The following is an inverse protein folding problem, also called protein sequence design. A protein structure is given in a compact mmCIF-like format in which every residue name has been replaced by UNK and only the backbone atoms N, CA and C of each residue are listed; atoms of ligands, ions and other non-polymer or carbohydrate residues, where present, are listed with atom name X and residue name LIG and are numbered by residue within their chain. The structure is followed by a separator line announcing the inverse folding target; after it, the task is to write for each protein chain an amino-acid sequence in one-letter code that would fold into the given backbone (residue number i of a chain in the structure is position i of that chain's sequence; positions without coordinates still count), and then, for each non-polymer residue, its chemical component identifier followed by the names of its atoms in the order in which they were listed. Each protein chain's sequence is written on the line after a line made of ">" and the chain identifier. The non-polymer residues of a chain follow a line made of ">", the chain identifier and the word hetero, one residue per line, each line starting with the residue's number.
data_IF_547250091732
#
_entry.id   IF_547250091732
#
_cell.length_a   1.000
_cell.length_b   1.000
_cell.length_c   1.000
_cell.angle_alpha   90.00
_cell.angle_beta   90.00
_cell.angle_gamma   90.00
#
_symmetry.space_group_name_H-M   'P 1'
#
loop_
_entity.id
_entity.type
_entity.pdbx_description
1 polymer ?
#
# COMPACT_ATOMS: atom_id res chain seq x y z
N UNK A 1 10.59 7.03 -7.14
CA UNK A 1 9.52 5.45 -7.05
C UNK A 1 10.31 4.88 -8.39
N UNK A 2 10.07 4.93 -9.01
CA UNK A 2 10.59 4.00 -10.25
C UNK A 2 12.53 3.41 -10.10
N UNK A 3 13.03 4.81 -9.65
CA UNK A 3 14.35 4.32 -9.69
C UNK A 3 14.93 3.18 -8.59
N UNK A 4 13.39 2.73 -7.78
CA UNK A 4 13.84 2.06 -6.46
C UNK A 4 12.85 0.36 -7.07
N UNK A 5 12.24 0.33 -7.53
CA UNK A 5 11.94 -0.59 -8.56
C UNK A 5 12.19 -1.86 -8.05
N UNK A 6 12.42 -3.08 -8.12
CA UNK A 6 12.84 -4.33 -7.82
C UNK A 6 13.71 -4.28 -6.66
N UNK A 7 14.42 -3.21 -6.02
CA UNK A 7 15.34 -2.93 -4.29
C UNK A 7 14.63 -4.02 -3.76
N UNK A 8 15.09 -4.52 -2.40
CA UNK A 8 14.57 -5.24 -1.62
C UNK A 8 13.63 -4.23 -0.51
N UNK A 9 12.54 -5.12 -0.09
CA UNK A 9 11.39 -4.52 0.26
C UNK A 9 11.81 -3.82 1.44
N UNK A 10 12.95 -4.22 3.07
CA UNK A 10 13.72 -4.02 3.53
C UNK A 10 15.04 -2.35 3.23
N UNK A 11 15.17 -2.23 2.37
CA UNK A 11 16.03 -1.37 2.23
C UNK A 11 15.84 0.24 2.57
N UNK A 12 16.28 0.65 3.26
CA UNK A 12 15.80 2.25 3.98
C UNK A 12 15.71 3.03 3.06
N UNK A 13 16.24 3.48 1.61
CA UNK A 13 15.14 3.63 0.52
C UNK A 13 13.86 3.73 0.37
N UNK A 14 14.01 2.15 0.63
CA UNK A 14 12.59 1.81 -0.17
C UNK A 14 11.40 2.17 1.35
N UNK A 15 11.85 1.97 2.27
CA UNK A 15 10.96 2.03 3.54
C UNK A 15 10.93 3.89 3.48
N UNK A 16 11.55 4.85 3.19
CA UNK A 16 11.43 6.02 3.35
C UNK A 16 9.90 6.37 2.28
N UNK A 17 10.64 5.50 0.68
CA UNK A 17 9.66 6.09 -0.05
C UNK A 17 8.12 5.06 0.51
N UNK A 18 7.69 4.16 0.87
CA UNK A 18 6.81 3.52 1.33
C UNK A 18 5.79 4.46 2.68
N UNK A 19 7.07 5.54 3.74
CA UNK A 19 6.44 6.20 4.53
C UNK A 19 5.61 7.37 4.05
N UNK A 20 6.81 8.46 2.97
CA UNK A 20 6.23 9.52 2.14
C UNK A 20 5.04 9.07 1.12
N UNK A 21 4.83 7.40 0.80
CA UNK A 21 3.79 7.41 -0.37
C UNK A 21 2.14 7.32 0.73
N UNK A 22 2.30 6.48 1.32
CA UNK A 22 1.43 6.50 2.67
C UNK A 22 0.97 8.18 3.44
N UNK A 23 1.93 9.17 3.72
CA UNK A 23 1.78 10.37 4.00
C UNK A 23 1.26 11.29 2.98
N UNK A 24 1.69 10.86 1.68
CA UNK A 24 0.71 11.69 1.02
C UNK A 24 -0.54 11.04 0.26
N UNK A 25 -0.98 10.02 0.51
CA UNK A 25 -2.12 9.24 0.33
C UNK A 25 -3.03 9.89 1.43
N UNK A 26 -2.44 10.08 2.68
CA UNK A 26 -3.76 10.24 3.81
C UNK A 26 -3.87 11.96 3.67
N UNK A 27 -2.35 12.53 3.32
CA UNK A 27 -2.89 13.99 2.90
C UNK A 27 -3.73 14.40 2.19
N UNK A 28 -3.76 13.94 0.69
CA UNK A 28 -4.99 13.88 -0.45
C UNK A 28 -6.32 13.46 -0.36
N UNK A 29 -6.17 12.20 0.45
CA UNK A 29 -7.28 11.44 0.47
C UNK A 29 -8.14 11.60 1.74
N UNK A 30 -7.20 12.36 2.84
CA UNK A 30 -7.97 12.28 3.88
C UNK A 30 -8.23 10.63 5.13
N UNK A 31 -8.03 10.99 6.04
CA UNK A 31 -7.89 9.85 7.25
C UNK A 31 -9.44 9.60 7.15
N UNK A 32 -10.58 9.56 6.51
CA UNK A 32 -12.23 9.54 6.68
C UNK A 32 -12.15 8.81 5.48
N UNK A 33 -11.44 9.00 4.33
CA UNK A 33 -11.79 8.46 2.97
C UNK A 33 -10.79 7.05 3.16
N UNK A 34 -9.83 7.22 3.94
CA UNK A 34 -8.77 6.09 3.83
C UNK A 34 -9.50 4.97 4.66
N UNK A 35 -10.29 5.51 6.03
CA UNK A 35 -10.78 4.27 6.59
C UNK A 35 -12.43 3.62 5.79
N UNK A 36 -12.77 4.51 4.78
CA UNK A 36 -13.83 4.20 4.09
C UNK A 36 -13.31 3.15 3.03
N UNK A 37 -12.10 3.55 2.31
CA UNK A 37 -11.40 2.24 1.68
C UNK A 37 -11.11 1.14 2.56
N UNK A 38 -10.76 1.38 3.56
CA UNK A 38 -10.15 0.25 4.60
C UNK A 38 -11.39 -0.92 4.93
N UNK A 39 -12.68 -0.43 4.57
CA UNK A 39 -14.10 -1.14 4.74
C UNK A 39 -14.35 -1.74 3.77
N UNK A 40 -14.17 -1.72 2.00
CA UNK A 40 -14.19 -2.24 0.78
C UNK A 40 -13.95 -3.57 0.55
N UNK A 41 -14.48 -4.71 0.22
CA UNK A 41 -14.38 -5.53 -0.07
C UNK A 41 -13.22 -5.23 -1.13
N UNK A 42 -12.29 -6.86 -1.40
CA UNK A 42 -11.22 -6.41 -2.14
C UNK A 42 -12.08 -6.42 -3.72
N UNK A 43 -12.76 -7.16 -3.67
CA UNK A 43 -13.13 -7.02 -4.96
C UNK A 43 -13.86 -6.04 -5.44
N UNK A 44 -14.45 -5.07 -4.70
CA UNK A 44 -14.65 -3.50 -4.93
C UNK A 44 -13.67 -2.56 -4.78
N UNK A 45 -12.55 -2.97 -4.22
CA UNK A 45 -11.10 -2.30 -4.60
C UNK A 45 -10.79 -2.37 -6.24
N UNK A 46 -10.54 -3.46 -6.13
CA UNK A 46 -10.51 -3.87 -7.44
C UNK A 46 -10.62 -3.52 -8.77
N UNK A 47 -12.75 -3.66 -8.56
CA UNK A 47 -13.03 -2.56 -9.97
C UNK A 47 -12.73 -1.01 -9.42
N UNK A 48 -12.23 -0.71 -8.42
CA UNK A 48 -12.29 0.68 -8.22
C UNK A 48 -10.47 1.01 -9.13
N UNK A 49 -9.63 0.52 -8.65
CA UNK A 49 -8.31 0.29 -9.48
C UNK A 49 -8.34 0.26 -10.57
N UNK A 50 -9.43 -0.71 -11.16
CA UNK A 50 -9.15 -1.03 -12.77
C UNK A 50 -9.83 0.08 -13.52
N UNK A 51 -11.14 0.71 -13.13
CA UNK A 51 -11.53 2.30 -13.38
C UNK A 51 -10.72 3.46 -13.68
N UNK A 52 -9.48 3.36 -12.73
CA UNK A 52 -8.57 4.36 -12.88
C UNK A 52 -7.08 4.28 -13.66
N UNK A 53 -7.13 4.84 -14.32
CA UNK A 53 -5.32 4.65 -15.13
C UNK A 53 -4.38 4.78 -13.70
N UNK A 54 -3.85 3.93 -13.66
CA UNK A 54 -2.65 4.05 -12.82
C UNK A 54 -1.46 4.25 -13.44
N UNK A 55 -0.70 5.07 -12.84
CA UNK A 55 0.88 5.32 -13.65
C UNK A 55 1.86 4.45 -13.37
N UNK A 56 1.31 3.08 -12.54
CA UNK A 56 2.45 2.13 -12.61
C UNK A 56 1.78 1.02 -13.33
N UNK A 57 3.22 0.87 -13.59
CA UNK A 57 2.88 -0.89 -14.36
C UNK A 57 2.63 -1.78 -13.08
N UNK A 58 2.13 -2.91 -13.57
CA UNK A 58 1.53 -4.11 -12.98
C UNK A 58 2.53 -4.95 -12.36
N UNK A 59 3.55 -4.82 -12.77
CA UNK A 59 4.61 -5.09 -12.05
C UNK A 59 5.25 -4.16 -10.55
N UNK A 60 5.25 -2.83 -11.49
CA UNK A 60 5.93 -1.46 -10.37
C UNK A 60 4.21 -1.58 -9.04
N UNK A 61 3.21 -2.01 -9.63
CA UNK A 61 1.99 -2.49 -8.37
C UNK A 61 2.09 -3.19 -7.45
N UNK A 62 2.48 -4.48 -7.64
CA UNK A 62 2.84 -5.56 -7.21
C UNK A 62 4.37 -5.41 -6.38
N UNK A 63 5.44 -4.52 -6.72
CA UNK A 63 6.38 -4.47 -6.33
C UNK A 63 6.04 -3.66 -4.97
N UNK A 64 5.19 -2.40 -5.43
CA UNK A 64 4.78 -1.30 -4.17
C UNK A 64 3.64 -2.06 -3.46
N UNK A 65 2.77 -2.91 -3.74
CA UNK A 65 2.03 -3.69 -2.56
C UNK A 65 2.88 -4.13 -1.60
N UNK A 66 4.01 -5.13 -1.68
CA UNK A 66 5.16 -5.78 -0.56
C UNK A 66 5.69 -4.98 -0.24
N UNK A 67 6.24 -3.96 -0.95
CA UNK A 67 6.62 -2.55 -0.23
C UNK A 67 6.03 -1.99 1.25
N UNK A 68 4.55 -1.55 0.66
CA UNK A 68 3.79 -0.83 1.87
C UNK A 68 3.49 -1.87 2.72
N UNK A 69 2.73 -3.29 2.72
CA UNK A 69 2.80 -4.43 3.32
C UNK A 69 3.62 -4.80 4.48
N UNK A 70 4.86 -4.97 3.81
CA UNK A 70 6.64 -4.80 4.94
C UNK A 70 6.74 -4.02 5.66
N UNK A 71 6.09 -2.51 5.41
CA UNK A 71 6.29 -1.21 6.14
C UNK A 71 4.72 -1.44 6.95
N UNK A 72 3.54 -1.37 6.79
CA UNK A 72 2.84 -1.31 7.80
C UNK A 72 2.71 -2.57 8.99
N UNK A 73 3.50 -3.83 8.82
CA UNK A 73 3.65 -5.07 9.34
C UNK A 73 4.78 -4.74 10.60
N UNK A 74 6.06 -4.24 10.19
CA UNK A 74 7.00 -3.56 10.74
C UNK A 74 7.03 -2.29 11.80
N UNK A 75 5.58 -1.41 11.28
CA UNK A 75 5.36 -0.22 12.10
C UNK A 75 4.11 -0.83 13.13
N UNK A 76 3.56 -2.37 12.93
CA UNK A 76 2.72 -2.67 13.87
C UNK A 76 1.38 -2.26 13.81
N UNK A 77 1.07 -1.31 12.76
CA UNK A 77 -0.05 -1.09 12.18
C UNK A 77 -1.00 -2.39 11.71
N UNK A 78 -0.41 -3.61 11.01
CA UNK A 78 -0.91 -4.59 10.74
C UNK A 78 -0.64 -5.48 11.22
N UNK A 79 -1.61 -6.47 11.39
CA UNK A 79 -0.88 -8.22 12.72
C UNK A 79 -1.57 -9.04 11.31
N UNK A 80 -0.84 -9.49 10.40
CA UNK A 80 -1.63 -10.44 9.51
C UNK A 80 -2.13 -11.98 10.10
N UNK A 81 -1.38 -11.84 11.69
CA UNK A 81 -1.41 -12.99 12.53
C UNK A 81 -2.93 -13.04 13.08
N UNK A 82 -3.58 -12.03 12.88
CA UNK A 82 -4.64 -11.72 13.47
C UNK A 82 -6.06 -12.31 12.68
N UNK A 83 -5.96 -12.56 11.45
CA UNK A 83 -7.05 -12.93 10.94
C UNK A 83 -7.38 -14.53 11.05
N UNK A 84 -6.30 -15.36 11.92
CA UNK A 84 -6.65 -16.52 12.18
C UNK A 84 -7.66 -16.75 13.47
N UNK A 85 -8.87 -15.98 13.49
CA UNK A 85 -9.34 -16.07 14.62
C UNK A 85 -10.98 -16.11 14.33
N UNK A 86 -11.90 -16.49 13.86
CA UNK A 86 -13.10 -16.60 14.35
C UNK A 86 -13.71 -17.48 12.54
#
# INVERSE_FOLDING_TARGET
>A
MKRLVGKPVHDPEVQELANKHLQASLKYVGEEAMHAFGKLENEEIGDFQSMMASPYTEEEEKWLDQVIEYYIVQNGMYNPNQHNGK
#
